data_IF_252742180862
#
_entry.id   IF_252742180862
#
_cell.length_a   1.000
_cell.length_b   1.000
_cell.length_c   1.000
_cell.angle_alpha   90.00
_cell.angle_beta   90.00
_cell.angle_gamma   90.00
#
_symmetry.space_group_name_H-M   'P 1'
#
loop_
_entity.id
_entity.type
_entity.pdbx_description
1 polymer ?
#
# COMPACT_ATOMS: atom_id res chain seq x y z
N UNK A 1 -38.66 70.49 -18.06
CA UNK A 1 -37.78 70.05 -18.35
C UNK A 1 -37.33 68.68 -16.79
N UNK A 2 -36.97 67.57 -16.88
CA UNK A 2 -37.23 66.05 -16.32
C UNK A 2 -36.28 66.16 -15.43
N UNK A 3 -36.68 65.38 -14.75
CA UNK A 3 -35.90 64.94 -13.50
C UNK A 3 -34.50 64.28 -13.53
N UNK A 4 -33.28 64.05 -12.66
CA UNK A 4 -32.87 62.71 -11.97
C UNK A 4 -33.19 62.69 -10.62
N UNK A 5 -33.47 61.24 -10.08
CA UNK A 5 -33.53 60.78 -8.84
C UNK A 5 -32.70 59.41 -8.72
N UNK A 6 -31.25 59.45 -8.02
CA UNK A 6 -31.36 58.43 -7.22
C UNK A 6 -30.12 58.41 -6.01
N UNK A 7 -30.18 58.87 -5.19
CA UNK A 7 -30.51 57.94 -3.94
C UNK A 7 -29.05 57.21 -3.38
N UNK A 8 -29.11 57.38 -2.01
CA UNK A 8 -27.50 56.89 -1.17
C UNK A 8 -28.07 55.72 -0.25
N UNK A 9 -27.14 55.11 -0.96
CA UNK A 9 -26.95 53.94 0.46
C UNK A 9 -26.53 53.85 1.71
N UNK A 10 -26.73 53.69 2.30
CA UNK A 10 -25.61 53.78 3.44
C UNK A 10 -25.65 51.96 4.53
N UNK A 11 -24.54 51.90 5.54
CA UNK A 11 -24.44 50.80 6.17
C UNK A 11 -23.72 49.66 5.95
N UNK A 12 -22.29 49.52 5.88
CA UNK A 12 -21.84 49.28 7.32
C UNK A 12 -22.28 48.00 8.23
N UNK A 13 -21.20 46.79 8.82
CA UNK A 13 -20.91 46.47 9.72
C UNK A 13 -19.93 44.89 9.57
N UNK A 14 -18.99 45.30 10.19
CA UNK A 14 -17.69 43.69 10.38
C UNK A 14 -18.50 42.94 11.01
N UNK A 15 -17.80 41.79 11.03
CA UNK A 15 -17.92 40.79 12.06
C UNK A 15 -17.13 40.04 11.68
N UNK A 16 -15.27 40.01 12.27
CA UNK A 16 -14.36 39.47 12.66
C UNK A 16 -14.63 38.65 14.28
N UNK A 17 -14.98 36.98 13.59
CA UNK A 17 -14.97 36.07 13.96
C UNK A 17 -14.09 35.10 14.54
N UNK A 18 -12.75 35.02 14.85
CA UNK A 18 -11.66 34.15 15.14
C UNK A 18 -12.35 32.79 15.62
N UNK A 19 -12.42 31.92 15.65
CA UNK A 19 -11.93 30.14 16.50
C UNK A 19 -12.56 29.20 15.97
N UNK A 20 -11.72 28.07 15.77
CA UNK A 20 -11.51 26.68 15.89
C UNK A 20 -11.77 26.10 14.83
N UNK A 21 -11.42 25.60 13.60
CA UNK A 21 -10.48 23.89 13.93
C UNK A 21 -12.01 22.86 13.26
N UNK A 22 -12.41 23.15 12.24
CA UNK A 22 -12.88 21.98 11.49
C UNK A 22 -13.14 21.61 10.08
N UNK A 23 -12.35 22.56 9.36
CA UNK A 23 -12.07 22.55 7.87
C UNK A 23 -10.77 22.22 7.37
N UNK A 24 -10.26 21.18 8.20
CA UNK A 24 -8.95 20.87 7.90
C UNK A 24 -9.11 18.87 7.83
N UNK A 25 -10.25 18.36 8.32
CA UNK A 25 -10.61 17.22 8.19
C UNK A 25 -11.68 16.05 7.37
N UNK A 26 -12.38 17.36 6.57
CA UNK A 26 -12.86 17.24 5.34
C UNK A 26 -12.19 16.81 3.92
N UNK A 27 -11.27 17.16 4.09
CA UNK A 27 -10.27 16.98 2.95
C UNK A 27 -9.23 15.91 2.75
N UNK A 28 -9.96 14.62 3.03
CA UNK A 28 -9.40 13.75 3.51
C UNK A 28 -10.16 12.23 2.61
N UNK A 29 -10.89 12.55 1.88
CA UNK A 29 -12.23 11.36 1.82
C UNK A 29 -12.73 11.63 0.41
N UNK A 30 -11.91 12.79 -0.29
CA UNK A 30 -12.54 12.74 -1.81
C UNK A 30 -11.45 13.26 -3.17
N UNK A 31 -11.61 12.09 -3.97
CA UNK A 31 -10.39 11.72 -5.00
C UNK A 31 -9.22 11.11 -4.72
N UNK A 32 -9.05 9.56 -4.64
CA UNK A 32 -8.34 8.93 -4.53
C UNK A 32 -9.06 8.32 -6.10
N UNK A 33 -8.47 9.42 -6.93
CA UNK A 33 -9.09 8.37 -8.03
C UNK A 33 -8.35 6.94 -8.66
N UNK A 34 -9.11 6.53 -9.29
CA UNK A 34 -8.97 5.45 -9.96
C UNK A 34 -7.95 4.95 -10.23
N UNK A 35 -6.77 4.29 -9.38
CA UNK A 35 -5.50 4.63 -9.49
C UNK A 35 -4.42 4.75 -8.07
N UNK A 36 -5.18 5.20 -7.30
CA UNK A 36 -4.17 5.25 -6.08
C UNK A 36 -4.62 4.43 -4.84
N UNK A 37 -3.57 3.60 -4.12
CA UNK A 37 -3.67 2.55 -3.37
C UNK A 37 -4.37 3.59 -2.34
N UNK A 38 -5.68 2.48 -1.71
CA UNK A 38 -6.43 2.84 -0.38
C UNK A 38 -5.93 2.35 0.39
N UNK A 39 -6.10 2.69 1.92
CA UNK A 39 -5.22 2.52 3.24
C UNK A 39 -6.33 1.51 3.76
N UNK A 40 -5.73 0.58 4.65
CA UNK A 40 -6.29 -0.33 5.08
C UNK A 40 -7.12 0.36 6.30
N UNK A 41 -8.26 -0.21 6.77
CA UNK A 41 -9.18 0.38 7.47
C UNK A 41 -9.10 0.51 8.45
N UNK A 42 -9.39 1.34 9.69
CA UNK A 42 -9.07 1.43 10.95
C UNK A 42 -10.30 0.58 11.74
N UNK A 43 -10.07 0.13 12.90
CA UNK A 43 -10.95 -0.90 13.40
C UNK A 43 -12.85 -0.56 13.39
N UNK A 44 -13.55 -1.41 12.86
CA UNK A 44 -14.76 -1.38 12.22
C UNK A 44 -15.34 -0.23 11.03
N UNK A 45 -13.93 0.15 10.28
CA UNK A 45 -14.53 0.52 9.71
C UNK A 45 -14.40 -0.40 8.21
N UNK A 46 -15.27 0.51 7.11
CA UNK A 46 -15.20 -0.55 5.36
C UNK A 46 -14.50 0.96 5.11
N UNK A 47 -13.74 1.16 3.86
CA UNK A 47 -12.95 1.84 3.51
C UNK A 47 -13.66 2.20 1.79
N UNK A 48 -14.65 3.10 1.65
CA UNK A 48 -15.68 3.14 0.19
C UNK A 48 -14.68 3.13 -0.66
N UNK A 49 -12.82 3.47 -0.60
CA UNK A 49 -11.86 3.84 -1.39
C UNK A 49 -11.94 1.92 -1.93
N UNK A 50 -12.23 1.04 -1.37
CA UNK A 50 -12.34 -0.65 -1.52
C UNK A 50 -13.25 -0.69 -2.53
N UNK A 51 -14.38 0.25 -3.03
CA UNK A 51 -15.34 -0.65 -3.66
C UNK A 51 -14.87 -0.74 -5.31
N UNK A 52 -14.61 -0.12 -5.89
CA UNK A 52 -13.52 -0.71 -7.06
C UNK A 52 -12.92 -1.91 -7.24
N UNK A 53 -12.12 -2.06 -5.90
CA UNK A 53 -10.91 -3.22 -5.88
C UNK A 53 -12.44 -4.45 -5.53
N UNK A 54 -13.15 -4.44 -4.42
CA UNK A 54 -13.76 -5.49 -4.35
C UNK A 54 -15.05 -5.88 -5.91
N UNK A 55 -15.25 -4.52 -6.79
CA UNK A 55 -15.91 -4.98 -8.48
C UNK A 55 -15.12 -5.83 -8.93
N UNK A 56 -14.10 -5.46 -9.12
CA UNK A 56 -12.81 -5.90 -9.57
C UNK A 56 -12.35 -7.78 -9.08
N UNK A 57 -12.12 -7.58 -7.85
CA UNK A 57 -11.54 -8.99 -7.69
C UNK A 57 -12.44 -9.61 -6.61
N UNK A 58 -13.97 -9.48 -7.04
CA UNK A 58 -14.63 -10.72 -5.97
C UNK A 58 -14.80 -11.83 -5.45
N UNK A 59 -14.25 -12.51 -6.06
CA UNK A 59 -13.63 -13.70 -5.55
C UNK A 59 -12.59 -13.45 -4.55
N UNK A 60 -11.21 -13.14 -5.05
CA UNK A 60 -10.42 -13.17 -3.40
C UNK A 60 -11.23 -12.30 -2.10
N UNK A 61 -11.79 -11.35 -2.34
CA UNK A 61 -12.47 -10.86 -1.18
C UNK A 61 -13.30 -11.81 -0.72
N UNK A 62 -14.42 -12.30 -1.48
CA UNK A 62 -15.20 -13.21 -0.76
C UNK A 62 -14.54 -14.58 0.07
N UNK A 63 -13.51 -15.05 -0.96
CA UNK A 63 -12.25 -16.18 -0.05
C UNK A 63 -11.08 -15.12 0.66
N UNK A 64 -11.14 -14.16 1.25
CA UNK A 64 -9.90 -13.42 2.51
C UNK A 64 -11.29 -13.76 3.59
N UNK A 65 -12.72 -13.24 3.24
CA UNK A 65 -13.29 -12.64 4.28
C UNK A 65 -13.81 -13.67 5.16
N UNK A 66 -13.97 -15.43 3.97
CA UNK A 66 -14.32 -16.41 4.55
C UNK A 66 -13.28 -16.99 5.27
N UNK A 67 -11.88 -16.73 5.15
CA UNK A 67 -10.51 -17.64 5.53
C UNK A 67 -10.24 -18.45 5.06
N UNK A 68 -10.84 -18.90 3.83
CA UNK A 68 -10.49 -19.95 2.63
C UNK A 68 -10.17 -19.57 1.36
N UNK A 69 -9.16 -18.61 1.36
CA UNK A 69 -7.91 -17.80 -0.01
C UNK A 69 -7.31 -18.93 -0.49
N UNK A 70 -7.64 -19.71 -1.13
CA UNK A 70 -7.14 -20.42 -2.29
C UNK A 70 -6.18 -19.47 -3.15
N UNK A 71 -5.06 -20.47 -3.89
CA UNK A 71 -4.08 -20.32 -4.73
C UNK A 71 -4.90 -19.75 -6.00
N UNK A 72 -6.03 -20.36 -6.63
CA UNK A 72 -6.99 -19.91 -7.63
C UNK A 72 -7.55 -18.37 -7.35
N UNK A 73 -8.04 -17.99 -5.92
CA UNK A 73 -8.36 -16.87 -6.33
C UNK A 73 -7.77 -15.69 -5.31
N UNK A 74 -6.55 -16.11 -5.44
CA UNK A 74 -5.23 -15.07 -4.95
C UNK A 74 -4.53 -15.04 -6.76
N UNK A 75 -4.78 -15.29 -7.21
CA UNK A 75 -3.39 -15.48 -8.98
C UNK A 75 -3.43 -14.69 -9.39
N UNK A 76 -5.23 -13.56 -9.59
CA UNK A 76 -5.19 -12.41 -10.23
C UNK A 76 -4.86 -11.27 -9.92
N UNK A 77 -4.50 -11.01 -8.28
CA UNK A 77 -4.41 -10.28 -7.28
C UNK A 77 -2.81 -10.20 -7.54
N UNK A 78 -1.81 -11.05 -7.46
CA UNK A 78 -0.62 -11.85 -7.47
C UNK A 78 0.20 -11.27 -8.42
N UNK A 79 -0.64 -11.62 -9.68
CA UNK A 79 -0.18 -11.28 -11.05
C UNK A 79 -0.25 -9.80 -11.17
N UNK A 80 -1.24 -9.12 -11.21
CA UNK A 80 -1.91 -7.79 -11.43
C UNK A 80 -0.59 -7.11 -10.68
N UNK A 81 -0.19 -7.16 -9.13
CA UNK A 81 0.72 -6.28 -8.13
C UNK A 81 2.27 -7.42 -8.34
N UNK A 82 2.59 -8.09 -9.41
CA UNK A 82 3.65 -8.51 -9.78
C UNK A 82 3.73 -7.93 -11.11
N UNK A 83 2.76 -7.69 -11.82
CA UNK A 83 3.05 -6.68 -13.09
C UNK A 83 3.30 -4.95 -13.21
N UNK A 84 3.09 -4.76 -11.86
CA UNK A 84 3.29 -3.39 -11.49
C UNK A 84 2.57 -2.58 -11.66
N UNK A 85 3.15 -1.11 -12.55
CA UNK A 85 2.31 0.20 -13.20
C UNK A 85 1.97 -0.08 -14.74
N UNK A 86 2.53 -1.53 -15.35
CA UNK A 86 2.42 -1.88 -16.85
C UNK A 86 0.79 -2.49 -16.38
N UNK A 87 -0.03 -2.57 -15.67
CA UNK A 87 -0.80 -3.21 -14.75
C UNK A 87 -2.22 -1.78 -14.95
N UNK A 88 -3.33 -2.05 -15.57
CA UNK A 88 -4.29 -0.68 -15.56
C UNK A 88 -5.14 -0.88 -14.22
N UNK A 89 -4.86 -2.42 -13.65
CA UNK A 89 -5.13 -2.36 -12.24
C UNK A 89 -4.46 -2.53 -10.93
N UNK A 90 -3.07 -2.19 -11.19
CA UNK A 90 -1.78 -2.42 -10.34
C UNK A 90 -2.45 -1.95 -8.85
N UNK A 91 -3.18 -0.68 -8.85
CA UNK A 91 -3.05 0.34 -7.34
C UNK A 91 -4.44 -0.46 -6.95
N UNK A 92 -5.30 -1.00 -7.41
CA UNK A 92 -6.78 -1.49 -7.10
C UNK A 92 -6.46 -3.21 -6.55
N UNK A 93 -5.01 -4.04 -7.44
CA UNK A 93 -4.88 -5.13 -6.74
C UNK A 93 -3.39 -4.82 -5.70
N UNK A 94 -3.00 -3.82 -5.56
CA UNK A 94 -2.08 -3.55 -4.10
C UNK A 94 -2.92 -3.38 -2.88
N UNK A 95 -4.44 -2.75 -2.97
CA UNK A 95 -5.09 -2.01 -2.35
C UNK A 95 -5.65 -3.93 -1.63
N UNK A 96 -6.30 -4.59 -2.61
CA UNK A 96 -6.66 -5.84 -2.43
C UNK A 96 -5.83 -6.52 -1.68
N UNK A 97 -4.51 -6.82 -1.83
CA UNK A 97 -3.28 -7.83 -1.50
C UNK A 97 -3.03 -7.12 0.02
N UNK A 98 -3.21 -5.70 0.29
CA UNK A 98 -3.14 -5.21 1.41
C UNK A 98 -4.12 -5.74 2.14
N UNK A 99 -5.21 -5.35 1.63
CA UNK A 99 -6.34 -6.14 2.68
C UNK A 99 -6.51 -7.48 3.26
N UNK A 100 -6.28 -8.14 1.80
CA UNK A 100 -5.69 -9.51 1.90
C UNK A 100 -4.85 -9.74 3.18
N UNK A 101 -3.77 -9.04 3.61
CA UNK A 101 -2.32 -9.24 4.41
C UNK A 101 -3.42 -9.25 5.54
N UNK A 102 -3.45 -7.99 5.59
CA UNK A 102 -4.45 -7.65 7.34
C UNK A 102 -5.15 -8.80 7.67
N UNK A 103 -6.06 -8.83 6.83
CA UNK A 103 -7.64 -10.09 7.26
C UNK A 103 -6.40 -11.87 7.93
N UNK A 104 -5.61 -12.17 6.63
CA UNK A 104 -4.88 -13.32 6.93
C UNK A 104 -4.03 -13.07 8.22
N UNK A 105 -3.37 -12.12 8.55
CA UNK A 105 -2.62 -11.73 9.88
C UNK A 105 -3.19 -12.05 11.32
N UNK A 106 -4.61 -11.04 10.83
CA UNK A 106 -5.50 -11.43 12.24
C UNK A 106 -6.03 -12.82 12.14
N UNK A 107 -6.43 -13.54 10.83
CA UNK A 107 -7.00 -15.02 10.98
C UNK A 107 -5.58 -16.09 11.56
N UNK A 108 -4.43 -15.42 10.94
CA UNK A 108 -2.86 -16.17 11.95
C UNK A 108 -2.75 -16.40 13.43
N UNK A 109 -3.23 -14.62 13.89
CA UNK A 109 -3.22 -14.50 15.09
C UNK A 109 -3.97 -15.26 16.44
N UNK A 110 -5.59 -14.68 15.47
CA UNK A 110 -6.35 -15.53 16.25
C UNK A 110 -5.80 -17.56 15.94
N UNK A 111 -5.55 -18.05 15.02
CA UNK A 111 -5.24 -19.25 15.30
C UNK A 111 -4.00 -19.76 15.44
N UNK A 112 -3.40 -18.84 16.41
CA UNK A 112 -1.94 -18.75 17.23
C UNK A 112 -1.33 -19.66 16.65
N UNK A 113 -1.16 -19.13 15.25
CA UNK A 113 -0.34 -19.34 14.03
C UNK A 113 0.15 -20.76 14.14
N UNK A 114 -0.59 -21.39 14.09
CA UNK A 114 -1.08 -22.97 14.27
C UNK A 114 -1.47 -23.19 12.73
N UNK A 115 -1.83 -22.56 11.78
CA UNK A 115 -2.45 -22.73 10.50
C UNK A 115 -0.95 -22.30 9.39
N UNK A 116 0.01 -23.47 8.82
CA UNK A 116 0.65 -23.23 7.95
C UNK A 116 0.84 -22.60 6.42
N UNK A 117 -0.65 -23.01 6.48
CA UNK A 117 -0.98 -22.24 4.90
C UNK A 117 -0.77 -20.71 4.85
N UNK A 118 -1.48 -20.80 5.61
CA UNK A 118 -2.11 -18.55 6.37
C UNK A 118 0.10 -18.35 5.87
N UNK A 119 0.73 -18.96 6.93
CA UNK A 119 1.73 -18.38 7.35
C UNK A 119 2.46 -18.10 5.73
N UNK A 120 2.92 -20.01 5.26
CA UNK A 120 3.35 -19.09 3.73
C UNK A 120 3.25 -18.73 2.97
N UNK A 121 1.50 -18.02 3.03
CA UNK A 121 0.74 -17.16 1.97
C UNK A 121 1.31 -15.61 2.27
N UNK A 122 1.24 -15.13 3.70
CA UNK A 122 1.75 -14.16 4.01
C UNK A 122 3.50 -14.20 3.95
N UNK A 123 4.43 -14.99 3.71
CA UNK A 123 5.81 -15.18 3.40
C UNK A 123 5.83 -15.04 1.85
N UNK A 124 4.87 -15.66 1.27
CA UNK A 124 4.88 -15.19 -0.13
C UNK A 124 4.26 -13.92 -0.72
N UNK A 125 3.85 -13.42 0.12
CA UNK A 125 3.44 -12.02 -0.04
C UNK A 125 4.27 -10.92 0.07
N UNK A 126 4.51 -10.95 1.37
CA UNK A 126 6.61 -10.75 1.35
C UNK A 126 7.66 -10.46 0.64
N UNK A 127 7.46 -11.47 -0.06
CA UNK A 127 8.15 -11.86 -1.78
C UNK A 127 7.72 -11.06 -2.58
N UNK A 128 6.44 -11.24 -2.98
CA UNK A 128 5.98 -10.68 -4.03
C UNK A 128 6.25 -9.30 -3.90
N UNK A 129 5.60 -7.86 -2.59
CA UNK A 129 5.99 -6.89 -2.84
C UNK A 129 7.23 -6.15 -3.04
N UNK A 130 8.18 -7.41 -2.26
CA UNK A 130 9.83 -7.05 -2.03
C UNK A 130 9.87 -7.03 -3.57
N UNK A 131 9.53 -7.97 -4.35
CA UNK A 131 10.11 -8.49 -6.48
C UNK A 131 9.74 -7.45 -6.80
N UNK A 132 8.39 -6.48 -6.62
CA UNK A 132 7.44 -5.57 -7.14
C UNK A 132 7.77 -4.42 -7.14
N UNK A 133 8.50 -4.35 -5.51
CA UNK A 133 9.08 -2.58 -5.23
C UNK A 133 10.68 -2.50 -6.52
N UNK A 134 11.42 -3.67 -6.57
CA UNK A 134 12.63 -3.78 -6.92
C UNK A 134 12.31 -3.93 -8.81
N UNK A 135 11.40 -3.91 -8.96
CA UNK A 135 11.00 -4.27 -10.73
C UNK A 135 10.30 -3.16 -10.93
N UNK A 136 9.88 -1.80 -10.15
CA UNK A 136 9.39 -0.57 -10.16
C UNK A 136 10.35 0.32 -9.96
N UNK A 137 11.87 0.25 -10.05
CA UNK A 137 13.15 1.14 -10.22
C UNK A 137 12.85 2.17 -11.17
N UNK A 138 12.35 2.44 -12.13
CA UNK A 138 12.32 3.45 -13.33
C UNK A 138 10.71 4.20 -12.63
N UNK A 139 9.67 3.42 -11.55
CA UNK A 139 8.39 3.85 -11.69
C UNK A 139 8.50 4.29 -10.02
N UNK A 140 8.62 5.74 -10.00
CA UNK A 140 8.65 6.50 -8.57
C UNK A 140 7.36 6.28 -8.09
N UNK A 141 5.96 6.52 -9.09
CA UNK A 141 4.60 6.53 -8.25
C UNK A 141 4.33 5.39 -7.52
N UNK A 142 4.97 3.78 -8.96
CA UNK A 142 4.33 2.64 -7.95
C UNK A 142 5.08 2.19 -6.55
N UNK A 143 6.75 2.82 -6.82
CA UNK A 143 7.61 2.29 -5.76
C UNK A 143 6.84 3.33 -4.50
N UNK A 144 6.45 4.80 -4.18
CA UNK A 144 5.79 5.19 -3.46
C UNK A 144 4.29 4.32 -2.83
N UNK A 145 3.56 3.87 -3.67
CA UNK A 145 2.47 3.06 -3.36
C UNK A 145 2.72 2.08 -2.82
N UNK A 146 3.70 1.04 -3.12
CA UNK A 146 3.94 -0.24 -2.38
C UNK A 146 5.04 0.22 -0.98
N UNK A 147 5.66 0.99 -0.86
CA UNK A 147 5.91 1.72 0.10
C UNK A 147 4.59 2.17 1.07
N UNK A 148 4.07 2.70 0.69
CA UNK A 148 2.87 3.55 1.45
C UNK A 148 2.12 1.99 1.83
N UNK A 149 1.88 1.31 0.60
CA UNK A 149 1.25 -0.30 1.28
C UNK A 149 1.97 -0.80 2.48
N UNK A 150 3.10 -0.96 2.72
CA UNK A 150 3.94 -1.34 3.53
C UNK A 150 4.17 -0.74 4.53
N UNK A 151 4.16 0.42 4.56
CA UNK A 151 4.21 1.07 6.03
C UNK A 151 2.54 1.51 6.95
N UNK A 152 1.59 0.68 6.05
CA UNK A 152 -0.12 0.61 6.29
C UNK A 152 0.02 -0.26 6.63
N UNK A 153 0.77 -1.74 6.29
CA UNK A 153 0.70 -2.66 6.84
C UNK A 153 1.35 -3.04 8.16
N UNK A 154 2.37 -2.22 8.46
CA UNK A 154 3.37 -2.31 9.78
C UNK A 154 2.47 -1.55 10.96
N UNK A 155 1.88 -0.03 10.43
CA UNK A 155 1.28 -0.04 11.21
C UNK A 155 0.05 -0.65 12.18
N UNK A 156 -0.70 -1.48 10.88
CA UNK A 156 -2.52 -1.33 11.24
C UNK A 156 -2.66 -3.09 11.12
N UNK A 157 -1.99 -4.13 10.56
CA UNK A 157 -1.64 -5.39 10.63
C UNK A 157 -1.46 -6.28 11.76
N UNK A 158 -1.99 -7.17 12.18
CA UNK A 158 -1.14 -7.59 13.77
C UNK A 158 0.20 -8.44 13.08
N UNK A 159 0.94 -8.36 14.07
CA UNK A 159 2.45 -9.18 13.87
C UNK A 159 2.02 -10.65 14.10
N UNK A 160 3.07 -10.67 12.67
CA UNK A 160 2.80 -12.71 12.88
C UNK A 160 4.04 -13.40 12.76
N UNK A 161 5.03 -14.14 13.46
CA UNK A 161 5.96 -14.86 13.59
C UNK A 161 6.51 -15.27 12.15
N UNK A 162 6.47 -14.89 11.24
CA UNK A 162 7.31 -15.81 9.78
C UNK A 162 8.39 -16.17 10.13
N UNK A 163 8.66 -17.15 8.69
CA UNK A 163 10.59 -17.44 8.65
C UNK A 163 10.97 -16.14 7.30
N UNK A 164 11.60 -15.70 7.82
CA UNK A 164 12.42 -14.44 6.88
C UNK A 164 13.90 -14.92 6.72
N UNK A 165 14.05 -14.53 5.04
CA UNK A 165 15.58 -14.63 4.51
C UNK A 165 16.44 -13.93 4.78
N UNK A 166 17.54 -13.81 5.31
CA UNK A 166 18.87 -12.80 5.68
C UNK A 166 19.36 -12.39 4.33
N UNK A 167 19.96 -11.45 4.68
CA UNK A 167 20.81 -10.66 3.38
C UNK A 167 22.45 -11.95 3.13
N UNK A 168 22.43 -12.84 4.23
CA UNK A 168 23.54 -14.06 3.95
C UNK A 168 22.28 -15.15 3.25
N UNK A 169 21.12 -15.21 3.28
CA UNK A 169 20.81 -16.43 2.92
C UNK A 169 20.30 -17.36 4.23
N UNK A 170 20.16 -16.75 5.29
CA UNK A 170 19.64 -17.43 6.15
C UNK A 170 18.17 -17.38 6.52
N UNK A 171 17.93 -18.06 7.12
CA UNK A 171 16.68 -18.45 7.74
C UNK A 171 16.40 -18.01 9.55
N UNK A 172 15.37 -16.66 9.92
CA UNK A 172 15.56 -16.58 10.98
C UNK A 172 14.07 -16.05 11.10
N UNK A 173 13.43 -16.39 12.38
CA UNK A 173 12.22 -15.71 12.76
C UNK A 173 12.13 -14.21 12.62
N UNK A 174 10.89 -13.79 12.38
CA UNK A 174 11.07 -12.18 11.83
C UNK A 174 9.53 -11.56 11.85
N UNK A 175 9.08 -10.85 11.87
CA UNK A 175 8.30 -10.41 12.41
C UNK A 175 7.34 -9.79 10.95
N UNK A 176 6.13 -10.35 10.50
CA UNK A 176 5.44 -10.43 9.26
C UNK A 176 5.88 -9.15 8.77
N UNK A 177 5.42 -7.95 9.69
CA UNK A 177 5.22 -6.55 8.76
C UNK A 177 6.27 -5.67 8.61
N UNK A 178 7.69 -5.67 9.94
CA UNK A 178 8.94 -5.85 9.40
C UNK A 178 9.73 -6.29 8.47
N UNK A 179 9.45 -7.68 8.20
CA UNK A 179 9.63 -8.13 6.98
C UNK A 179 9.37 -7.52 5.45
N UNK A 180 8.24 -7.53 5.01
CA UNK A 180 7.71 -6.40 4.07
C UNK A 180 9.18 -4.98 4.13
N UNK A 181 8.99 -4.36 5.15
CA UNK A 181 9.69 -2.83 5.18
C UNK A 181 10.82 -3.71 5.09
N UNK A 182 11.87 -4.36 5.66
CA UNK A 182 12.63 -4.46 5.36
C UNK A 182 13.38 -5.44 3.95
N UNK A 183 12.66 -5.82 3.03
CA UNK A 183 12.41 -6.42 1.95
C UNK A 183 12.49 -4.93 1.32
N UNK A 184 11.94 -3.83 1.12
CA UNK A 184 12.07 -3.05 0.33
C UNK A 184 13.00 -1.51 0.43
N UNK A 185 13.56 -1.40 2.24
CA UNK A 185 14.50 -0.94 2.29
C UNK A 185 16.06 -1.23 1.79
N UNK A 186 16.00 -2.92 1.44
CA UNK A 186 16.89 -3.56 0.85
C UNK A 186 17.15 -3.11 0.15
N UNK A 187 16.23 -3.49 -0.95
CA UNK A 187 16.21 -3.59 -2.48
C UNK A 187 16.20 -1.75 -2.80
N UNK A 188 15.98 -0.58 -1.95
CA UNK A 188 15.99 0.90 -2.08
C UNK A 188 17.38 1.17 -1.54
N UNK A 189 18.10 0.19 -0.96
CA UNK A 189 19.92 0.41 -0.95
C UNK A 189 20.42 0.16 -2.17
N UNK A 190 19.90 -1.30 -2.83
CA UNK A 190 20.65 -1.80 -3.99
C UNK A 190 20.41 -0.70 -5.25
N UNK A 191 19.16 -0.39 -5.13
CA UNK A 191 18.62 0.66 -6.43
C UNK A 191 18.80 2.35 -6.31
N UNK A 192 19.17 2.86 -5.04
CA UNK A 192 19.35 3.79 -4.75
C UNK A 192 21.28 4.36 -4.73
N UNK A 193 21.98 5.67 -4.36
CA UNK A 193 22.82 6.08 -4.82
C UNK A 193 23.78 5.12 -4.67
N UNK A 194 24.07 4.29 -3.81
CA UNK A 194 24.73 2.88 -3.22
C UNK A 194 24.83 1.37 -4.98
N UNK A 195 23.48 1.77 -4.79
CA UNK A 195 23.15 1.06 -6.18
C UNK A 195 23.53 1.29 -7.46
N UNK A 196 23.46 2.66 -7.64
CA UNK A 196 23.76 3.23 -8.77
C UNK A 196 25.72 3.55 -8.83
N UNK A 197 26.00 4.04 -7.66
CA UNK A 197 27.81 3.52 -7.45
C UNK A 197 28.46 2.20 -7.72
N UNK A 198 27.17 1.44 -7.54
CA UNK A 198 27.79 -0.09 -7.18
C UNK A 198 27.77 -0.02 -8.87
N UNK A 199 26.94 0.25 -9.75
CA UNK A 199 26.53 -0.76 -11.31
C UNK A 199 27.88 0.70 -11.79
N UNK A 200 28.01 1.76 -11.21
CA UNK A 200 29.07 2.74 -12.19
C UNK A 200 30.24 1.73 -11.79
N UNK A 201 30.76 1.45 -10.83
CA UNK A 201 32.24 1.10 -10.14
C UNK A 201 32.41 -0.57 -10.90
N UNK A 202 31.27 -1.26 -11.50
CA UNK A 202 30.52 -2.32 -12.35
C UNK A 202 31.13 -2.27 -13.78
N UNK A 203 30.82 -1.18 -14.00
CA UNK A 203 30.81 -0.36 -15.23
C UNK A 203 32.54 -0.22 -16.13
N UNK A 204 32.62 0.76 -14.47
CA UNK A 204 34.29 0.97 -14.96
C UNK A 204 35.20 0.04 -14.75
N UNK A 205 35.25 -0.72 -14.06
CA UNK A 205 35.86 -1.93 -13.86
C UNK A 205 35.87 -3.44 -14.12
N UNK A 206 34.93 -3.34 -14.91
CA UNK A 206 34.19 -4.68 -15.60
C UNK A 206 34.35 -5.91 -14.81
N UNK A 207 33.94 -5.94 -13.91
CA UNK A 207 33.57 -6.60 -12.55
C UNK A 207 32.37 -7.12 -12.90
N UNK A 208 31.85 -8.18 -14.08
CA UNK A 208 31.06 -9.12 -14.31
C UNK A 208 30.69 -10.06 -13.03
N UNK A 209 29.96 -10.16 -12.45
CA UNK A 209 29.68 -11.15 -11.38
C UNK A 209 29.60 -12.74 -12.14
N UNK A 210 30.45 -13.45 -11.78
CA UNK A 210 29.74 -14.56 -12.17
C UNK A 210 29.38 -15.30 -11.45
#
# INVERSE_FOLDING_TARGET
MSRPRLAIGPAALAAALVLFSEATLARAAGEIGAGAYCPLPVKGEKPACLEPARAEYGDFFSAVEAGALSDAAAAQVEAAVSAGAGSDQAYLALSSLAYGYFRLSKSAVAAQQRNPELLERLERWNALLGMAYDNAADDGAWQRALRTAAQDLQRRAPAVTLRCIDDRGETHPCDSTDAVMRGIDATAGQVGLRGALERLLQRIFGLEAS
#
